data_IF_362983070960
#
_entry.id   IF_362983070960
#
_cell.length_a   1.000
_cell.length_b   1.000
_cell.length_c   1.000
_cell.angle_alpha   90.00
_cell.angle_beta   90.00
_cell.angle_gamma   90.00
#
_symmetry.space_group_name_H-M   'P 1'
#
loop_
_entity.id
_entity.type
_entity.pdbx_description
1 polymer ?
#
# COMPACT_ATOMS: atom_id res chain seq x y z
N UNK A 1 43.78 -30.02 -20.89
CA UNK A 1 44.64 -30.77 -20.33
C UNK A 1 43.95 -30.90 -18.80
N UNK A 2 43.56 -32.58 -18.86
CA UNK A 2 43.14 -33.00 -17.36
C UNK A 2 41.77 -31.90 -16.49
N UNK A 3 40.72 -32.70 -16.76
CA UNK A 3 40.49 -33.71 -16.18
C UNK A 3 39.72 -32.94 -14.67
N UNK A 4 38.36 -33.74 -14.48
CA UNK A 4 37.61 -34.97 -13.76
C UNK A 4 37.67 -34.69 -12.28
N UNK A 5 36.69 -35.41 -11.81
CA UNK A 5 36.03 -35.98 -10.18
C UNK A 5 35.73 -35.03 -9.32
N UNK A 6 34.71 -35.53 -9.21
CA UNK A 6 34.13 -36.83 -8.76
C UNK A 6 32.38 -37.00 -8.88
N UNK A 7 31.87 -37.56 -9.23
CA UNK A 7 30.67 -38.39 -8.97
C UNK A 7 30.56 -39.42 -7.84
N UNK A 8 30.05 -39.27 -6.91
CA UNK A 8 30.05 -40.32 -5.86
C UNK A 8 29.69 -39.77 -4.57
N UNK A 9 28.67 -40.08 -4.12
CA UNK A 9 27.85 -41.23 -3.16
C UNK A 9 26.45 -41.39 -3.13
N UNK A 10 25.87 -41.86 -4.29
CA UNK A 10 24.62 -43.21 -3.70
C UNK A 10 25.07 -44.40 -2.92
N UNK A 11 24.36 -44.41 -1.85
CA UNK A 11 23.88 -45.86 -1.45
C UNK A 11 23.73 -45.90 -0.07
N UNK A 12 22.82 -46.89 0.01
CA UNK A 12 22.33 -47.22 1.40
C UNK A 12 21.29 -46.26 2.57
N UNK A 13 20.28 -46.59 2.63
CA UNK A 13 19.72 -47.85 3.25
C UNK A 13 18.27 -48.14 2.64
N UNK A 14 17.85 -49.24 2.48
CA UNK A 14 17.29 -49.85 2.24
C UNK A 14 17.00 -51.09 3.67
N UNK A 15 15.89 -51.44 3.65
CA UNK A 15 15.39 -52.56 4.96
C UNK A 15 15.91 -52.15 6.15
N UNK A 16 14.35 -52.48 6.32
CA UNK A 16 13.87 -53.03 7.46
C UNK A 16 11.94 -53.27 7.26
N UNK A 17 11.82 -54.00 6.82
CA UNK A 17 10.34 -54.97 7.13
C UNK A 17 10.26 -55.72 7.84
N UNK A 18 9.18 -55.53 8.38
CA UNK A 18 8.39 -56.80 9.68
C UNK A 18 8.94 -56.89 10.77
N UNK A 19 7.67 -57.36 11.34
CA UNK A 19 7.13 -58.30 12.48
C UNK A 19 6.47 -57.28 13.75
N UNK A 20 5.53 -57.33 13.89
CA UNK A 20 4.66 -57.92 14.42
C UNK A 20 3.57 -58.20 15.02
N UNK A 21 2.18 -57.95 14.26
CA UNK A 21 0.76 -58.78 15.35
C UNK A 21 0.30 -57.66 17.11
N UNK A 22 -0.88 -57.66 16.78
CA UNK A 22 -1.60 -58.12 17.56
C UNK A 22 -1.32 -57.73 18.95
N UNK A 23 -2.61 -56.67 18.89
CA UNK A 23 -3.27 -56.64 20.19
C UNK A 23 -4.45 -56.08 19.89
N UNK A 24 -5.42 -56.66 20.54
CA UNK A 24 -6.81 -56.32 20.08
C UNK A 24 -7.61 -55.50 21.40
N UNK A 25 -8.40 -55.26 21.40
CA UNK A 25 -9.51 -54.17 22.35
C UNK A 25 -9.05 -53.95 23.83
N UNK A 26 -9.66 -52.67 24.21
CA UNK A 26 -10.21 -52.55 25.08
C UNK A 26 -10.57 -51.18 24.89
N UNK A 27 -12.45 -50.75 24.57
CA UNK A 27 -13.57 -49.91 24.44
C UNK A 27 -13.00 -49.07 26.10
N UNK A 28 -12.95 -47.43 25.74
CA UNK A 28 -13.32 -46.56 26.44
C UNK A 28 -13.47 -45.17 25.49
N UNK A 29 -14.54 -44.85 25.16
CA UNK A 29 -15.34 -43.70 24.98
C UNK A 29 -14.46 -42.39 25.49
N UNK A 30 -13.63 -41.42 24.58
CA UNK A 30 -13.24 -40.11 24.54
C UNK A 30 -14.39 -39.02 23.87
N UNK A 31 -15.39 -38.13 24.35
CA UNK A 31 -15.59 -37.35 23.76
C UNK A 31 -15.17 -36.09 22.42
N UNK A 32 -15.63 -36.41 21.34
CA UNK A 32 -15.14 -36.04 20.18
C UNK A 32 -16.19 -34.43 20.05
N UNK A 33 -16.23 -33.68 21.53
CA UNK A 33 -16.62 -32.47 21.45
C UNK A 33 -15.35 -31.60 21.24
N UNK A 34 -14.22 -32.03 21.41
CA UNK A 34 -12.93 -30.52 21.85
C UNK A 34 -12.41 -30.68 20.29
N UNK A 35 -12.32 -31.79 19.45
CA UNK A 35 -11.06 -31.86 18.22
C UNK A 35 -12.23 -31.05 17.13
N UNK A 36 -13.16 -30.76 16.86
CA UNK A 36 -13.93 -30.05 16.47
C UNK A 36 -13.87 -28.47 16.37
N UNK A 37 -13.73 -28.13 17.91
CA UNK A 37 -13.91 -27.18 18.22
C UNK A 37 -12.17 -26.40 18.04
N UNK A 38 -11.24 -27.24 18.04
CA UNK A 38 -9.97 -26.58 18.00
C UNK A 38 -10.00 -26.41 16.82
N UNK A 39 -10.44 -27.24 15.42
CA UNK A 39 -10.66 -27.07 14.30
C UNK A 39 -10.96 -25.87 13.33
N UNK A 40 -12.19 -25.08 14.16
CA UNK A 40 -12.81 -24.49 13.62
C UNK A 40 -12.43 -22.74 14.06
N UNK A 41 -11.53 -23.13 15.43
CA UNK A 41 -11.03 -21.57 15.57
C UNK A 41 -9.50 -21.73 14.45
N UNK A 42 -8.85 -22.94 14.31
CA UNK A 42 -7.36 -23.34 13.71
C UNK A 42 -8.28 -22.56 12.12
N UNK A 43 -8.85 -22.85 11.66
CA UNK A 43 -9.59 -22.60 10.56
C UNK A 43 -9.98 -21.00 9.88
N UNK A 44 -10.93 -20.64 11.19
CA UNK A 44 -10.82 -19.32 10.89
C UNK A 44 -9.51 -18.02 11.74
N UNK A 45 -8.59 -18.73 12.20
CA UNK A 45 -7.11 -17.61 11.95
C UNK A 45 -6.58 -18.01 10.67
N UNK A 46 -7.17 -19.08 9.90
CA UNK A 46 -6.05 -19.24 8.66
C UNK A 46 -6.51 -18.22 7.32
N UNK A 47 -8.04 -18.22 7.38
CA UNK A 47 -9.03 -17.58 6.50
C UNK A 47 -8.81 -16.03 6.42
N UNK A 48 -8.70 -15.69 7.97
CA UNK A 48 -8.10 -14.08 8.51
C UNK A 48 -7.17 -13.92 7.59
N UNK A 49 -5.85 -14.44 8.36
CA UNK A 49 -4.56 -14.75 7.09
C UNK A 49 -4.49 -14.53 5.94
N UNK A 50 -4.89 -15.17 5.31
CA UNK A 50 -5.33 -15.65 3.88
C UNK A 50 -5.31 -14.38 3.19
N UNK A 51 -6.97 -13.94 3.93
CA UNK A 51 -7.59 -12.51 3.18
C UNK A 51 -6.47 -11.44 3.66
N UNK A 52 -5.81 -11.91 4.28
CA UNK A 52 -4.64 -10.42 4.47
C UNK A 52 -3.65 -10.37 3.51
N UNK A 53 -3.45 -11.43 3.02
CA UNK A 53 -2.18 -11.16 1.57
C UNK A 53 -2.45 -11.09 0.50
N UNK A 54 -3.64 -10.78 0.11
CA UNK A 54 -4.48 -9.65 -1.17
C UNK A 54 -4.27 -8.25 -1.12
N UNK A 55 -4.32 -7.68 0.13
CA UNK A 55 -4.33 -6.72 0.53
C UNK A 55 -2.96 -5.77 -0.76
N UNK A 56 -3.17 -4.97 -0.94
CA UNK A 56 -2.04 -3.92 -1.97
C UNK A 56 -1.15 -2.34 -1.25
N UNK A 57 -0.39 -2.85 0.14
CA UNK A 57 0.12 -1.80 0.84
C UNK A 57 0.57 -0.81 -0.43
N UNK A 58 0.45 0.16 0.45
CA UNK A 58 0.96 1.58 -0.31
C UNK A 58 2.54 1.04 0.11
N UNK A 59 3.34 1.56 -1.27
CA UNK A 59 4.70 1.87 -0.78
C UNK A 59 4.71 3.13 -0.08
N UNK A 60 5.40 2.67 1.06
CA UNK A 60 6.10 3.91 1.84
C UNK A 60 7.23 4.83 1.08
N UNK A 61 7.27 6.58 1.47
CA UNK A 61 7.83 7.53 1.00
C UNK A 61 8.38 8.30 2.04
N UNK A 62 9.71 8.67 1.66
CA UNK A 62 9.94 10.07 2.19
C UNK A 62 10.61 11.05 1.28
N UNK A 63 9.84 12.02 1.54
CA UNK A 63 9.78 13.42 0.70
C UNK A 63 9.58 14.21 1.70
N UNK A 64 10.01 15.63 1.08
CA UNK A 64 10.28 17.03 1.65
C UNK A 64 8.93 17.88 1.48
N UNK A 65 8.49 18.37 2.84
CA UNK A 65 7.41 19.38 2.38
C UNK A 65 8.24 20.30 2.10
N UNK A 66 7.23 22.00 1.73
CA UNK A 66 7.72 22.82 1.34
C UNK A 66 8.93 23.18 2.40
N UNK A 67 8.71 23.18 3.30
CA UNK A 67 9.54 23.46 5.11
C UNK A 67 10.87 23.04 4.87
N UNK A 68 11.00 21.68 4.31
CA UNK A 68 12.24 21.56 4.20
C UNK A 68 12.31 19.98 5.08
N UNK A 69 11.16 19.37 5.83
CA UNK A 69 11.05 18.49 6.65
C UNK A 69 10.47 16.91 6.06
N UNK A 70 11.40 16.32 6.46
CA UNK A 70 10.87 14.99 5.82
C UNK A 70 9.27 14.80 6.29
N UNK A 71 8.65 13.91 5.32
CA UNK A 71 7.43 13.44 5.44
C UNK A 71 7.70 12.29 4.52
N UNK A 72 6.83 11.19 5.76
CA UNK A 72 6.13 9.48 5.01
C UNK A 72 5.14 9.43 4.89
N UNK A 73 5.02 8.72 4.25
CA UNK A 73 3.21 7.39 4.35
C UNK A 73 3.14 6.98 5.96
N UNK A 74 4.41 6.50 6.24
CA UNK A 74 4.44 5.64 7.71
C UNK A 74 3.37 6.42 8.83
N UNK A 75 3.84 8.09 8.65
CA UNK A 75 3.39 8.91 9.90
C UNK A 75 2.03 9.91 9.30
N UNK A 76 1.27 8.90 8.14
CA UNK A 76 -0.55 8.89 8.22
C UNK A 76 -0.69 7.88 8.69
N UNK A 77 -0.89 6.70 9.23
CA UNK A 77 -0.85 5.81 9.44
C UNK A 77 -2.27 6.28 10.69
N UNK A 78 -3.76 5.49 10.27
CA UNK A 78 -4.59 5.64 10.94
C UNK A 78 -5.23 6.89 10.37
N UNK A 79 -4.82 7.32 9.04
CA UNK A 79 -5.57 8.45 8.33
C UNK A 79 -6.33 7.92 7.10
N UNK A 80 -7.33 8.17 6.44
CA UNK A 80 -7.45 7.90 4.88
C UNK A 80 -6.85 9.45 4.00
N UNK A 81 -5.82 8.25 3.26
CA UNK A 81 -4.99 9.62 2.25
C UNK A 81 -5.41 9.65 1.07
N UNK A 82 -5.65 10.81 0.30
CA UNK A 82 -5.43 10.85 -0.82
C UNK A 82 -4.09 11.30 -1.80
N UNK A 83 -3.62 10.52 -2.01
CA UNK A 83 -2.08 10.81 -2.71
C UNK A 83 -2.33 11.33 -4.48
N UNK A 84 -2.16 12.14 -4.47
CA UNK A 84 -2.08 12.72 -5.86
C UNK A 84 -0.73 13.18 -6.39
N UNK A 85 -0.65 12.80 -7.44
CA UNK A 85 0.80 12.57 -7.79
C UNK A 85 0.40 14.19 -9.50
N UNK A 86 0.99 15.18 -9.58
CA UNK A 86 0.41 16.04 -10.13
C UNK A 86 1.74 16.82 -10.66
N UNK A 87 1.76 18.31 -10.79
CA UNK A 87 2.63 19.27 -11.37
C UNK A 87 2.25 20.93 -11.65
N UNK A 88 2.49 21.88 -11.05
CA UNK A 88 2.30 23.27 -11.18
C UNK A 88 2.01 23.56 -12.96
N UNK A 89 2.50 23.24 -13.59
CA UNK A 89 2.35 23.37 -14.89
C UNK A 89 1.29 22.43 -15.50
N UNK A 90 1.00 21.19 -14.94
CA UNK A 90 -0.04 20.54 -15.12
C UNK A 90 -1.53 20.88 -15.47
N UNK A 91 -2.19 21.12 -16.79
CA UNK A 91 -3.48 22.33 -16.70
C UNK A 91 -4.59 20.99 -15.98
N UNK A 92 -4.79 19.88 -16.71
CA UNK A 92 -5.55 19.26 -15.80
C UNK A 92 -5.18 18.56 -14.29
N UNK A 93 -4.61 18.90 -13.65
CA UNK A 93 -4.44 19.08 -12.15
C UNK A 93 -4.90 20.33 -11.45
N UNK A 94 -4.49 21.27 -12.02
CA UNK A 94 -4.93 22.54 -11.79
C UNK A 94 -6.73 22.63 -11.56
N UNK A 95 -7.04 22.00 -12.69
CA UNK A 95 -8.67 21.77 -12.35
C UNK A 95 -9.00 21.08 -11.04
N UNK A 96 -8.18 20.49 -10.44
CA UNK A 96 -8.73 19.50 -9.36
C UNK A 96 -8.41 20.30 -8.38
N UNK A 97 -7.72 21.23 -8.22
CA UNK A 97 -7.14 21.83 -6.80
C UNK A 97 -8.36 22.68 -6.00
N UNK A 98 -9.48 23.14 -6.76
CA UNK A 98 -10.52 23.89 -5.63
C UNK A 98 -11.63 22.40 -5.26
N UNK A 99 -11.36 20.84 -5.69
CA UNK A 99 -11.53 20.39 -5.07
C UNK A 99 -11.34 19.59 -4.17
N UNK A 100 -9.91 19.69 -4.12
CA UNK A 100 -9.13 19.27 -3.16
C UNK A 100 -9.49 20.15 -2.10
N UNK A 101 -9.51 21.04 -2.04
CA UNK A 101 -9.44 22.22 -1.28
C UNK A 101 -10.34 22.10 -0.70
N UNK A 102 -12.11 21.60 -0.96
CA UNK A 102 -13.06 21.30 -0.42
C UNK A 102 -13.30 20.32 0.68
N UNK A 103 -12.97 19.23 -0.01
CA UNK A 103 -12.54 18.00 0.68
C UNK A 103 -11.82 17.74 1.96
N UNK A 104 -10.57 18.76 1.62
CA UNK A 104 -9.93 19.11 3.08
C UNK A 104 -10.63 19.64 3.97
N UNK A 105 -11.58 21.22 3.86
CA UNK A 105 -12.30 21.64 4.35
C UNK A 105 -13.28 21.28 5.22
N UNK A 106 -13.78 20.34 4.29
CA UNK A 106 -15.26 19.44 4.81
C UNK A 106 -14.68 17.77 5.84
N UNK A 107 -13.39 17.38 5.07
CA UNK A 107 -13.24 15.93 5.92
C UNK A 107 -11.82 16.04 6.86
N UNK A 108 -11.04 17.23 6.46
CA UNK A 108 -10.25 16.87 7.90
C UNK A 108 -9.95 16.27 9.05
N UNK A 109 -11.64 16.74 9.81
CA UNK A 109 -11.66 16.37 11.08
C UNK A 109 -12.29 15.06 11.11
N UNK A 110 -12.77 14.51 10.02
CA UNK A 110 -13.14 12.97 9.72
C UNK A 110 -11.34 11.97 9.06
N UNK A 111 -10.37 12.76 9.88
CA UNK A 111 -9.04 12.07 9.30
C UNK A 111 -8.72 11.72 8.14
N UNK A 112 -9.58 12.72 7.04
CA UNK A 112 -9.05 12.71 5.56
C UNK A 112 -7.63 13.54 5.66
N UNK A 113 -6.73 13.34 4.75
CA UNK A 113 -5.11 13.72 4.46
C UNK A 113 -5.16 13.79 3.24
N UNK A 114 -5.30 14.94 2.24
CA UNK A 114 -4.41 15.32 0.93
C UNK A 114 -3.40 15.60 1.01
N UNK A 115 -2.14 14.51 0.14
CA UNK A 115 -1.12 15.14 0.02
C UNK A 115 -0.85 14.98 -1.69
N UNK A 116 -0.01 16.19 -2.20
CA UNK A 116 0.18 16.16 -3.68
C UNK A 116 1.80 15.84 -3.62
N UNK A 117 2.17 14.78 -4.41
CA UNK A 117 3.65 14.84 -4.99
C UNK A 117 3.56 15.74 -5.80
N UNK A 118 4.52 16.55 -5.77
CA UNK A 118 4.87 17.45 -6.86
C UNK A 118 6.11 17.66 -7.96
N UNK A 119 5.45 16.70 -9.49
CA UNK A 119 6.58 16.66 -10.18
C UNK A 119 6.93 18.14 -10.84
N UNK A 120 7.91 17.87 -11.10
CA UNK A 120 9.12 18.91 -12.14
C UNK A 120 8.62 20.57 -12.19
N UNK A 121 8.56 20.88 -10.67
CA UNK A 121 7.72 22.10 -10.64
C UNK A 121 8.67 22.86 -10.11
N UNK A 122 9.94 22.92 -10.53
CA UNK A 122 11.05 23.94 -9.80
C UNK A 122 11.48 23.61 -8.40
N UNK A 123 11.88 24.93 -7.34
CA UNK A 123 12.52 24.76 -6.46
C UNK A 123 11.02 24.96 -5.25
N UNK A 124 11.53 24.61 -4.09
CA UNK A 124 10.46 24.26 -3.72
C UNK A 124 9.47 26.08 -3.12
N UNK A 125 9.95 26.74 -3.35
CA UNK A 125 9.96 28.28 -3.38
C UNK A 125 8.66 28.83 -4.06
N UNK A 126 9.24 27.92 -5.33
CA UNK A 126 8.45 28.57 -6.62
C UNK A 126 6.64 27.66 -6.62
N UNK A 127 6.79 26.26 -5.75
CA UNK A 127 6.29 25.31 -5.65
C UNK A 127 4.63 26.48 -4.44
N UNK A 128 5.66 26.70 -2.97
CA UNK A 128 5.59 27.33 -2.41
C UNK A 128 4.14 29.12 -3.11
N UNK A 129 5.03 29.59 -3.55
CA UNK A 129 4.56 30.91 -4.42
C UNK A 129 3.11 30.69 -5.07
N UNK A 130 2.88 29.27 -5.86
CA UNK A 130 2.24 29.07 -6.52
C UNK A 130 0.69 27.83 -5.53
N UNK A 131 1.25 27.86 -4.32
CA UNK A 131 -0.13 27.04 -3.18
C UNK A 131 -0.56 28.09 -2.47
N UNK A 132 0.34 29.66 -2.57
CA UNK A 132 -0.45 30.41 -1.58
C UNK A 132 -1.09 30.94 -2.85
N UNK A 133 -1.08 31.31 -3.79
CA UNK A 133 -1.68 31.65 -5.13
C UNK A 133 -3.18 31.26 -5.33
N UNK A 134 -3.42 29.85 -5.21
CA UNK A 134 -4.69 28.87 -5.48
C UNK A 134 -4.57 28.58 -4.27
N UNK A 135 -4.44 28.97 -2.59
CA UNK A 135 -4.92 28.87 -1.35
C UNK A 135 -4.74 27.48 -1.22
N UNK A 136 -4.27 26.40 -1.38
CA UNK A 136 -3.78 24.98 -1.51
C UNK A 136 -3.75 25.31 0.37
N UNK A 137 -4.66 23.94 0.81
CA UNK A 137 -4.50 24.11 2.24
C UNK A 137 -4.31 22.29 2.48
N UNK A 138 -3.77 21.77 1.79
CA UNK A 138 -3.29 20.63 2.19
C UNK A 138 -1.95 20.14 2.09
N UNK A 139 -1.17 19.17 2.36
CA UNK A 139 0.16 18.73 2.29
C UNK A 139 0.44 19.08 0.54
N UNK A 140 2.07 19.78 0.25
CA UNK A 140 2.57 19.27 -0.61
C UNK A 140 4.10 18.75 -0.61
N UNK A 141 4.24 17.44 -0.99
CA UNK A 141 5.68 17.26 -1.28
C UNK A 141 6.77 17.34 -2.19
N UNK A 142 8.16 17.31 -2.32
CA UNK A 142 9.04 17.57 -3.07
C UNK A 142 9.86 16.65 -3.21
N UNK A 143 11.51 16.97 -4.20
CA UNK A 143 12.22 16.19 -3.67
C UNK A 143 13.28 16.54 -2.42
N UNK A 144 13.63 15.89 -1.92
CA UNK A 144 14.82 16.11 -0.92
C UNK A 144 16.11 16.64 -1.66
N UNK A 145 16.47 15.96 -2.39
CA UNK A 145 17.96 15.70 -3.01
C UNK A 145 17.81 15.86 -5.04
N UNK A 146 16.67 15.91 -5.00
CA UNK A 146 16.28 16.05 -6.25
C UNK A 146 15.61 15.11 -7.35
N UNK A 147 14.90 13.64 -6.83
CA UNK A 147 14.25 12.28 -7.66
C UNK A 147 13.80 11.62 -7.09
N UNK A 148 13.55 11.68 -5.51
CA UNK A 148 12.61 11.07 -4.78
C UNK A 148 11.11 10.73 -5.43
N UNK A 149 10.77 12.03 -5.57
CA UNK A 149 9.18 12.30 -6.49
C UNK A 149 8.41 11.05 -7.60
N UNK A 150 10.08 11.06 -8.47
CA UNK A 150 10.10 9.85 -10.08
C UNK A 150 10.49 8.74 -9.57
N UNK A 151 11.00 8.48 -7.97
CA UNK A 151 11.37 7.20 -7.62
C UNK A 151 9.96 6.47 -6.86
N UNK A 152 9.03 7.78 -6.28
CA UNK A 152 8.48 6.95 -5.72
C UNK A 152 7.09 6.95 -6.62
N UNK A 153 6.78 8.11 -7.74
CA UNK A 153 6.18 7.44 -9.10
C UNK A 153 6.45 6.20 -9.54
N UNK A 154 7.57 5.66 -9.91
CA UNK A 154 7.87 4.52 -10.17
C UNK A 154 7.16 3.17 -9.17
N UNK A 155 7.75 3.71 -7.74
CA UNK A 155 7.27 2.25 -6.81
C UNK A 155 5.83 2.32 -6.83
N UNK A 156 4.85 3.46 -7.04
CA UNK A 156 3.94 3.41 -6.95
C UNK A 156 3.15 2.58 -8.26
N UNK A 157 3.59 2.95 -9.25
CA UNK A 157 3.73 2.42 -10.67
C UNK A 157 3.69 0.84 -10.51
N UNK A 158 4.45 0.33 -10.25
CA UNK A 158 5.40 -1.04 -10.51
C UNK A 158 3.93 -1.82 -8.87
N UNK A 159 3.78 -0.99 -7.96
CA UNK A 159 2.89 -1.87 -6.71
C UNK A 159 1.56 -2.11 -7.46
N UNK A 160 1.06 -0.90 -8.34
CA UNK A 160 0.08 -1.36 -8.20
C UNK A 160 -0.27 -2.08 -10.19
N UNK A 161 1.26 -2.62 -10.83
CA UNK A 161 1.20 -3.33 -11.65
C UNK A 161 1.08 -2.58 -13.22
N UNK A 162 0.49 -1.02 -13.08
CA UNK A 162 0.05 -0.05 -14.02
C UNK A 162 1.49 1.31 -13.85
N UNK A 163 2.68 1.08 -14.49
CA UNK A 163 3.13 2.55 -14.78
C UNK A 163 2.20 3.62 -14.83
N UNK A 164 2.90 4.76 -13.82
CA UNK A 164 2.00 6.27 -14.18
C UNK A 164 2.75 6.97 -15.11
N UNK A 165 2.17 7.39 -16.18
CA UNK A 165 2.70 7.53 -17.35
C UNK A 165 2.03 9.25 -18.01
N UNK A 166 0.91 9.16 -16.92
CA UNK A 166 0.19 10.90 -16.97
C UNK A 166 -0.16 11.05 -15.83
N UNK A 167 -0.22 12.22 -15.66
CA UNK A 167 -0.60 13.22 -14.54
C UNK A 167 -2.01 13.90 -14.75
N UNK A 168 -3.25 14.17 -13.62
CA UNK A 168 -3.06 13.76 -12.30
C UNK A 168 -3.19 12.06 -12.21
N UNK A 169 -2.73 11.49 -11.43
CA UNK A 169 -2.89 9.95 -10.99
C UNK A 169 -2.87 10.39 -9.11
N UNK A 170 -3.60 9.58 -9.03
CA UNK A 170 -4.43 9.56 -7.76
C UNK A 170 -4.73 8.30 -7.20
N UNK A 171 -4.36 8.38 -5.99
CA UNK A 171 -4.64 7.01 -5.24
C UNK A 171 -5.48 7.28 -4.06
N UNK A 172 -6.62 6.42 -3.86
CA UNK A 172 -7.02 6.51 -1.86
C UNK A 172 -6.24 5.56 -1.38
N UNK A 173 -5.51 5.70 -0.05
CA UNK A 173 -4.95 5.08 0.80
C UNK A 173 -5.86 4.80 2.03
N UNK A 174 -6.47 3.58 2.40
CA UNK A 174 -7.05 3.80 3.93
C UNK A 174 -6.33 3.86 5.40
N UNK A 175 -6.57 4.01 6.12
CA UNK A 175 -6.33 3.62 7.49
C UNK A 175 -5.02 2.79 7.89
N UNK A 176 -5.10 1.57 7.05
CA UNK A 176 -4.33 0.57 7.25
C UNK A 176 -3.13 1.22 6.11
N UNK A 177 -3.14 1.95 5.31
CA UNK A 177 -2.21 2.17 4.35
C UNK A 177 -3.09 1.11 3.00
N UNK A 178 -3.45 0.40 2.90
CA UNK A 178 -3.68 -0.53 1.67
C UNK A 178 -4.13 0.67 0.27
N UNK A 179 -4.23 0.25 -0.61
CA UNK A 179 -4.21 0.93 -1.86
C UNK A 179 -5.89 0.71 -2.32
N UNK A 180 -6.72 1.66 -2.06
CA UNK A 180 -8.19 0.67 -2.72
C UNK A 180 -8.90 1.38 -3.96
N UNK A 181 -8.22 2.36 -4.74
CA UNK A 181 -8.15 2.89 -6.10
C UNK A 181 -7.40 3.79 -6.26
N UNK A 182 -7.22 3.47 -7.44
CA UNK A 182 -6.37 4.63 -8.61
C UNK A 182 -7.63 5.62 -9.48
N UNK A 183 -6.92 6.56 -9.85
CA UNK A 183 -7.67 7.29 -11.11
C UNK A 183 -6.56 7.53 -11.48
N UNK A 184 -6.85 7.96 -12.60
CA UNK A 184 -5.98 8.23 -13.69
C UNK A 184 -6.76 9.60 -14.41
N UNK A 185 -6.11 10.86 -14.38
CA UNK A 185 -6.78 12.07 -15.15
C UNK A 185 -7.40 12.67 -13.77
N UNK A 186 -8.61 13.86 -13.82
CA UNK A 186 -8.77 14.71 -12.92
C UNK A 186 -10.21 14.20 -12.89
N UNK A 187 -10.66 14.32 -11.24
CA UNK A 187 -12.09 14.08 -10.75
C UNK A 187 -12.59 14.94 -10.02
N UNK A 188 -13.65 15.36 -10.16
CA UNK A 188 -14.72 15.84 -9.00
C UNK A 188 -14.62 15.54 -7.59
N UNK A 189 -14.93 16.70 -6.61
CA UNK A 189 -14.79 16.49 -5.44
C UNK A 189 -15.98 15.20 -5.18
N UNK A 190 -17.50 15.60 -5.86
CA UNK A 190 -18.21 14.50 -5.82
C UNK A 190 -17.73 12.94 -5.82
N UNK A 191 -16.96 12.64 -6.81
CA UNK A 191 -16.44 11.78 -6.95
C UNK A 191 -15.38 10.75 -6.19
N UNK A 192 -14.50 11.66 -5.96
CA UNK A 192 -13.89 11.75 -4.98
C UNK A 192 -14.24 10.91 -3.29
N UNK A 193 -15.41 12.10 -3.37
CA UNK A 193 -16.10 11.58 -1.83
C UNK A 193 -16.90 10.29 -1.84
N UNK A 194 -17.37 9.80 -3.14
CA UNK A 194 -18.40 8.99 -2.84
C UNK A 194 -17.18 6.92 -2.91
N UNK A 195 -16.01 7.31 -2.51
CA UNK A 195 -14.99 6.36 -2.76
C UNK A 195 -14.61 6.57 -1.41
N UNK A 196 -14.21 8.10 -1.17
CA UNK A 196 -13.46 8.06 0.26
C UNK A 196 -15.06 7.68 1.44
N UNK A 197 -15.77 8.40 1.25
CA UNK A 197 -17.20 8.15 2.59
C UNK A 197 -16.80 7.18 3.41
N UNK A 198 -16.67 5.81 2.61
CA UNK A 198 -16.70 4.62 3.60
C UNK A 198 -15.01 3.89 4.38
N UNK A 199 -14.45 4.95 4.28
CA UNK A 199 -13.04 4.93 4.69
C UNK A 199 -13.09 6.45 5.91
N UNK A 200 -13.73 7.11 5.80
CA UNK A 200 -13.38 8.11 6.15
C UNK A 200 -13.96 7.96 8.02
#
# INVERSE_FOLDING_TARGET
>A
MKNNMILKQITKVEFFFLIGLVCIMSFAGCDNSTAQQKNKTLTKNIKSKQNKSSELLAPDFSLADLEGNTVTLDQMRGKVVLLNFWGTWCGPCRKEIPDFINLMKKHKKDGLEIVGVTLTSGPPENIKAFADKWGINYKLLTDIKGNETQTVTALYGQATGKRITGIPTTFIIDREGVIQKRYVGPRSEAIFYEDLKKYL
#
